data_IF_550277798133
#
_entry.id   IF_550277798133
#
_cell.length_a   1.000
_cell.length_b   1.000
_cell.length_c   1.000
_cell.angle_alpha   90.00
_cell.angle_beta   90.00
_cell.angle_gamma   90.00
#
_symmetry.space_group_name_H-M   'P 1'
#
loop_
_entity.id
_entity.type
_entity.pdbx_description
1 polymer ?
#
# COMPACT_ATOMS: atom_id res chain seq x y z
N UNK A 1 -5.48 -1.28 16.58
CA UNK A 1 -5.82 -0.08 15.86
C UNK A 1 -4.76 1.08 16.22
N UNK A 2 -4.19 1.28 17.16
CA UNK A 2 -3.58 2.60 17.60
C UNK A 2 -2.11 2.10 16.84
N UNK A 3 -1.60 0.68 16.63
CA UNK A 3 -0.43 0.66 15.82
C UNK A 3 -0.57 0.70 14.19
N UNK A 4 -1.76 0.31 14.09
CA UNK A 4 -1.79 0.49 12.34
C UNK A 4 -1.91 2.07 11.88
N UNK A 5 -2.88 2.58 12.52
CA UNK A 5 -2.90 3.96 12.77
C UNK A 5 -1.64 4.75 12.85
N UNK A 6 -0.45 4.39 13.30
CA UNK A 6 0.80 5.58 13.31
C UNK A 6 1.43 5.42 11.86
N UNK A 7 2.42 6.29 12.11
CA UNK A 7 3.85 6.21 11.33
C UNK A 7 4.50 5.06 11.17
N UNK A 8 4.62 4.08 11.68
CA UNK A 8 5.03 3.13 11.85
C UNK A 8 4.04 1.56 11.80
N UNK A 9 2.85 1.80 11.35
CA UNK A 9 1.86 0.97 11.34
C UNK A 9 1.72 0.45 9.68
N UNK A 10 2.13 1.03 8.83
CA UNK A 10 1.81 0.91 7.46
C UNK A 10 2.15 -0.66 7.16
N UNK A 11 3.41 -1.03 7.18
CA UNK A 11 4.25 -2.08 7.29
C UNK A 11 3.32 -3.56 8.12
N UNK A 12 3.15 -3.49 9.03
CA UNK A 12 2.60 -4.45 10.25
C UNK A 12 1.17 -4.47 9.67
N UNK A 13 0.52 -3.22 9.32
CA UNK A 13 -1.21 -3.21 9.06
C UNK A 13 -0.94 -4.19 7.61
N UNK A 14 -0.06 -4.05 6.32
CA UNK A 14 -0.15 -4.97 5.04
C UNK A 14 0.34 -5.75 5.50
N UNK A 15 1.20 -6.58 5.84
CA UNK A 15 1.86 -7.62 6.35
C UNK A 15 0.78 -8.59 6.65
N UNK A 16 0.31 -8.44 8.09
CA UNK A 16 -0.83 -9.07 8.92
C UNK A 16 -1.86 -9.06 8.26
N UNK A 17 -3.08 -8.04 8.31
CA UNK A 17 -3.97 -7.76 7.59
C UNK A 17 -4.18 -8.11 5.83
N UNK A 18 -3.36 -7.45 5.35
CA UNK A 18 -3.44 -7.64 3.90
C UNK A 18 -2.42 -8.65 3.31
N UNK A 19 -1.30 -9.17 3.46
CA UNK A 19 -0.62 -10.22 3.01
C UNK A 19 -1.45 -11.54 3.71
N UNK A 20 -1.29 -11.60 4.80
CA UNK A 20 -1.31 -12.71 5.49
C UNK A 20 -2.63 -13.20 5.93
N UNK A 21 -3.50 -12.25 5.95
CA UNK A 21 -5.42 -12.89 6.70
C UNK A 21 -5.66 -12.59 5.09
N UNK A 22 -5.06 -12.05 4.45
CA UNK A 22 -6.26 -11.45 2.87
C UNK A 22 -5.63 -12.34 1.94
N UNK A 23 -4.49 -13.06 1.69
CA UNK A 23 -3.79 -13.12 0.77
C UNK A 23 -3.62 -14.51 1.01
N UNK A 24 -2.89 -15.09 2.05
CA UNK A 24 -1.88 -16.29 2.65
C UNK A 24 -3.44 -17.30 2.99
N UNK A 25 -3.93 -17.00 3.97
CA UNK A 25 -5.06 -17.32 4.72
C UNK A 25 -6.31 -17.77 4.16
N UNK A 26 -6.66 -16.52 3.42
CA UNK A 26 -8.12 -16.77 2.87
C UNK A 26 -8.09 -17.37 1.62
N UNK A 27 -8.63 -18.23 1.06
CA UNK A 27 -9.07 -18.93 0.07
C UNK A 27 -10.44 -17.97 -0.64
N UNK A 28 -9.89 -16.77 -1.68
CA UNK A 28 -11.30 -16.36 -2.23
C UNK A 28 -12.35 -17.78 -2.84
N UNK A 29 -13.42 -17.85 -3.08
CA UNK A 29 -14.01 -18.40 -4.01
C UNK A 29 -13.96 -18.47 -5.28
N UNK A 30 -13.32 -18.28 -5.46
CA UNK A 30 -12.84 -18.05 -7.13
C UNK A 30 -12.34 -19.44 -7.62
N UNK A 31 -12.52 -19.64 -8.78
CA UNK A 31 -12.03 -20.46 -9.75
C UNK A 31 -10.34 -20.40 -9.91
N UNK A 32 -9.65 -21.68 -9.12
CA UNK A 32 -7.93 -21.57 -9.22
C UNK A 32 -7.16 -20.50 -8.00
N UNK A 33 -7.97 -20.06 -7.11
CA UNK A 33 -7.49 -19.59 -5.86
C UNK A 33 -6.41 -20.36 -5.04
N UNK A 34 -7.04 -21.58 -4.98
CA UNK A 34 -6.16 -23.11 -4.68
C UNK A 34 -4.90 -22.62 -5.12
N UNK A 35 -4.74 -22.93 -6.56
CA UNK A 35 -4.36 -23.51 -7.40
C UNK A 35 -3.03 -22.48 -7.53
N UNK A 36 -3.37 -20.65 -7.16
CA UNK A 36 -2.48 -20.09 -7.33
C UNK A 36 -1.57 -19.56 -5.74
N UNK A 37 -2.59 -20.13 -4.86
CA UNK A 37 -1.96 -20.27 -3.50
C UNK A 37 -0.78 -21.03 -3.30
N UNK A 38 -1.32 -22.62 -4.11
CA UNK A 38 0.13 -23.16 -4.05
C UNK A 38 1.43 -22.45 -4.55
N UNK A 39 1.11 -22.62 -5.90
CA UNK A 39 1.55 -21.27 -6.76
C UNK A 39 2.81 -20.39 -6.13
N UNK A 40 2.49 -19.98 -5.27
CA UNK A 40 3.39 -18.73 -4.22
C UNK A 40 3.92 -19.59 -2.92
N UNK A 41 3.24 -20.42 -2.31
CA UNK A 41 3.52 -21.18 -1.10
C UNK A 41 4.73 -21.92 -1.84
N UNK A 42 4.99 -23.04 -2.60
CA UNK A 42 6.17 -23.68 -3.46
C UNK A 42 7.29 -23.05 -4.12
N UNK A 43 6.78 -21.61 -4.64
CA UNK A 43 7.68 -20.94 -4.74
C UNK A 43 8.49 -20.12 -3.39
N UNK A 44 7.71 -19.71 -2.30
CA UNK A 44 8.55 -19.20 -1.33
C UNK A 44 9.03 -20.23 -0.12
N UNK A 45 9.02 -21.26 -0.98
CA UNK A 45 9.39 -22.51 0.13
C UNK A 45 10.45 -23.06 -0.49
N UNK A 46 10.64 -23.25 -1.86
CA UNK A 46 11.85 -23.47 -3.05
C UNK A 46 12.89 -22.51 -2.81
N UNK A 47 12.45 -21.45 -3.12
CA UNK A 47 13.35 -20.38 -3.05
C UNK A 47 14.16 -20.35 -1.80
N UNK A 48 13.16 -20.04 0.05
CA UNK A 48 13.67 -20.39 1.03
C UNK A 48 14.65 -21.05 0.97
N UNK A 49 14.35 -22.64 1.31
CA UNK A 49 15.27 -24.08 1.07
C UNK A 49 16.47 -23.89 -0.12
N UNK A 50 16.50 -22.98 -0.98
CA UNK A 50 17.31 -22.73 -1.84
C UNK A 50 18.77 -21.89 -1.13
N UNK A 51 17.60 -20.75 -0.69
CA UNK A 51 18.71 -19.72 -0.03
C UNK A 51 19.45 -20.22 1.50
N UNK A 52 18.62 -21.25 1.51
CA UNK A 52 19.15 -21.98 2.96
C UNK A 52 20.42 -22.62 2.87
N UNK A 53 19.91 -23.60 1.86
CA UNK A 53 21.23 -24.86 1.62
C UNK A 53 22.66 -24.04 1.20
N UNK A 54 22.28 -23.27 0.14
CA UNK A 54 23.30 -21.93 -0.45
C UNK A 54 24.56 -21.48 0.53
N UNK A 55 23.26 -20.94 1.70
CA UNK A 55 24.24 -20.17 2.43
C UNK A 55 24.70 -21.29 3.55
N UNK A 56 24.33 -22.52 3.65
CA UNK A 56 25.12 -23.42 4.80
C UNK A 56 26.19 -24.25 4.07
N UNK A 57 26.07 -24.14 2.87
CA UNK A 57 27.24 -24.74 1.74
C UNK A 57 28.32 -23.81 1.63
N UNK A 58 28.11 -22.54 1.51
CA UNK A 58 29.05 -21.67 1.63
C UNK A 58 29.73 -20.86 2.70
N UNK A 59 29.14 -21.58 3.66
CA UNK A 59 29.91 -21.13 4.96
C UNK A 59 30.43 -22.69 5.73
N UNK A 60 30.95 -22.94 5.05
CA UNK A 60 31.17 -24.98 5.57
C UNK A 60 30.26 -25.74 6.21
N UNK A 61 29.26 -25.56 5.31
CA UNK A 61 27.76 -26.58 6.14
C UNK A 61 27.30 -25.91 7.62
N UNK A 62 27.39 -24.62 8.01
CA UNK A 62 26.86 -24.36 8.91
C UNK A 62 25.40 -23.27 8.80
N UNK A 63 24.73 -24.22 9.32
CA UNK A 63 22.98 -23.94 9.26
C UNK A 63 23.40 -22.44 9.61
N UNK A 64 24.35 -21.98 10.42
CA UNK A 64 24.05 -20.11 10.74
C UNK A 64 24.27 -19.57 9.43
N UNK A 65 25.56 -20.30 8.38
CA UNK A 65 25.01 -19.78 7.21
C UNK A 65 24.15 -19.41 6.51
N UNK A 66 23.00 -20.55 6.56
CA UNK A 66 22.17 -20.60 5.69
C UNK A 66 20.81 -19.72 6.37
N UNK A 67 20.34 -19.31 7.73
CA UNK A 67 19.89 -19.10 7.80
C UNK A 67 20.21 -17.16 7.85
N UNK A 68 21.72 -16.86 7.75
CA UNK A 68 22.06 -15.54 7.80
C UNK A 68 21.89 -14.92 6.28
N UNK A 69 22.29 -16.17 4.98
CA UNK A 69 21.76 -15.96 3.88
C UNK A 69 20.20 -15.83 3.37
N UNK A 70 19.42 -16.75 3.94
CA UNK A 70 18.17 -16.83 4.04
C UNK A 70 17.30 -15.43 4.77
N UNK A 71 18.45 -14.82 5.57
CA UNK A 71 17.65 -13.58 6.06
C UNK A 71 18.00 -12.58 5.50
N UNK A 72 19.41 -12.03 4.96
CA UNK A 72 19.37 -11.19 4.34
C UNK A 72 18.76 -11.20 3.05
N UNK A 73 18.48 -12.43 2.15
CA UNK A 73 18.29 -12.33 0.99
C UNK A 73 16.28 -12.21 0.73
N UNK A 74 16.17 -13.20 1.65
CA UNK A 74 14.61 -13.33 1.88
C UNK A 74 13.68 -12.57 2.92
N UNK A 75 13.96 -12.55 3.99
CA UNK A 75 13.49 -12.17 4.99
C UNK A 75 13.62 -10.39 5.19
N UNK A 76 14.75 -10.02 4.99
CA UNK A 76 14.62 -8.65 4.89
C UNK A 76 13.89 -7.91 3.81
N UNK A 77 14.10 -8.22 2.46
CA UNK A 77 13.54 -7.74 1.54
C UNK A 77 12.62 -7.87 1.54
N UNK A 78 11.56 -8.75 1.70
CA UNK A 78 10.46 -9.57 2.33
C UNK A 78 9.31 -8.56 3.08
N UNK A 79 10.36 -7.82 4.33
CA UNK A 79 9.54 -7.40 5.45
C UNK A 79 9.39 -5.47 4.47
N UNK A 80 10.53 -5.59 4.15
CA UNK A 80 11.40 -3.85 3.48
C UNK A 80 10.22 -3.80 2.28
N UNK A 81 9.75 -4.60 1.72
CA UNK A 81 8.56 -4.84 0.45
C UNK A 81 7.17 -4.62 1.18
N UNK A 82 6.62 -5.12 2.13
CA UNK A 82 5.81 -5.31 3.01
C UNK A 82 5.42 -3.75 3.03
N UNK A 83 6.49 -3.45 4.18
CA UNK A 83 6.49 -1.48 4.41
C UNK A 83 6.02 -0.82 3.28
N UNK A 84 6.98 -1.20 2.27
CA UNK A 84 6.88 0.12 1.24
C UNK A 84 5.76 0.07 0.71
N UNK A 85 4.96 -0.89 -0.09
CA UNK A 85 3.34 -1.23 -0.25
C UNK A 85 2.78 -0.89 0.61
N UNK A 86 3.02 -1.34 2.18
CA UNK A 86 1.57 -0.51 3.35
C UNK A 86 2.00 1.07 3.36
N UNK A 87 3.27 1.39 2.88
CA UNK A 87 3.43 2.82 2.94
C UNK A 87 2.55 3.22 1.69
N UNK A 88 2.91 3.12 0.67
CA UNK A 88 2.33 3.21 -0.63
C UNK A 88 0.89 3.32 -0.84
N UNK A 89 0.24 2.06 0.06
CA UNK A 89 -1.17 2.23 0.30
C UNK A 89 -1.50 3.61 1.14
N UNK A 90 -1.17 3.74 2.45
CA UNK A 90 -1.37 4.91 2.93
C UNK A 90 -1.27 6.23 2.15
N UNK A 91 0.16 6.52 2.18
CA UNK A 91 0.18 8.00 1.23
C UNK A 91 -1.07 8.26 0.27
N UNK A 92 -1.07 7.75 -0.52
CA UNK A 92 -2.50 7.56 -1.64
C UNK A 92 -3.92 7.07 -0.87
N UNK A 93 -4.12 6.78 -0.08
CA UNK A 93 -5.90 6.62 0.23
C UNK A 93 -5.80 7.31 1.76
N UNK A 94 -4.77 7.50 2.51
CA UNK A 94 -4.82 8.48 3.85
C UNK A 94 -5.05 9.78 3.95
N UNK A 95 -5.82 10.90 4.10
CA UNK A 95 -5.67 12.00 3.39
C UNK A 95 -6.76 12.58 4.12
N UNK A 96 -6.40 13.97 5.28
CA UNK A 96 -7.68 14.50 5.97
C UNK A 96 -8.73 15.01 5.18
N UNK A 97 -8.41 15.39 3.57
CA UNK A 97 -9.35 15.60 2.35
C UNK A 97 -9.79 14.81 1.94
N UNK A 98 -9.13 13.40 1.94
CA UNK A 98 -10.54 12.03 1.37
C UNK A 98 -11.89 12.49 2.29
N UNK A 99 -12.84 12.16 1.06
CA UNK A 99 -14.24 12.33 1.99
C UNK A 99 -14.43 11.10 1.96
N UNK A 100 -14.74 10.76 3.18
CA UNK A 100 -15.19 9.28 3.55
C UNK A 100 -16.95 9.22 3.09
N UNK A 101 -17.82 8.12 2.59
CA UNK A 101 -19.40 8.09 2.57
C UNK A 101 -19.67 7.01 3.40
N UNK A 102 -20.83 6.65 3.60
CA UNK A 102 -21.45 5.80 4.12
C UNK A 102 -21.96 4.81 2.55
N UNK A 103 -22.30 3.67 3.15
CA UNK A 103 -23.03 2.78 1.88
C UNK A 103 -24.11 3.25 0.80
N UNK A 104 -25.08 4.84 1.56
CA UNK A 104 -25.66 4.63 0.65
C UNK A 104 -25.25 6.13 -0.75
N UNK A 105 -23.95 6.72 0.21
CA UNK A 105 -23.45 8.19 -0.84
C UNK A 105 -22.51 7.10 -1.62
N UNK A 106 -21.78 5.90 -1.40
CA UNK A 106 -20.65 5.86 -2.51
C UNK A 106 -20.84 4.60 -3.54
N UNK A 107 -20.01 5.14 -4.62
CA UNK A 107 -20.15 4.50 -5.64
C UNK A 107 -19.19 4.10 -6.39
N UNK A 108 -18.39 3.01 -6.95
CA UNK A 108 -17.14 3.20 -7.33
C UNK A 108 -16.53 4.00 -8.38
N UNK A 109 -17.12 4.43 -8.83
CA UNK A 109 -16.90 5.78 -9.59
C UNK A 109 -16.21 7.04 -8.46
N UNK A 110 -17.33 7.08 -7.49
CA UNK A 110 -17.12 7.62 -6.34
C UNK A 110 -15.39 7.64 -5.84
N UNK A 111 -15.36 5.93 -4.94
CA UNK A 111 -14.24 5.53 -4.47
C UNK A 111 -12.67 5.28 -5.76
N UNK A 112 -13.03 5.88 -7.02
CA UNK A 112 -12.09 5.85 -7.77
C UNK A 112 -11.42 7.14 -8.26
N UNK A 113 -12.38 8.29 -7.71
CA UNK A 113 -12.02 9.41 -8.25
C UNK A 113 -11.82 10.62 -7.05
N UNK A 114 -12.10 10.29 -5.91
CA UNK A 114 -12.41 10.69 -4.73
C UNK A 114 -11.19 9.92 -3.77
N UNK A 115 -11.25 9.04 -3.99
CA UNK A 115 -10.39 8.27 -2.92
C UNK A 115 -9.17 8.10 -3.25
N UNK A 116 -8.35 8.99 -3.44
CA UNK A 116 -6.90 9.33 -3.62
C UNK A 116 -6.35 10.40 -3.95
N UNK A 117 -5.24 10.57 -3.08
CA UNK A 117 -4.13 11.62 -3.29
C UNK A 117 -3.10 11.36 -4.41
N UNK A 118 -2.76 12.19 -5.43
CA UNK A 118 -1.59 12.48 -5.87
C UNK A 118 -0.14 12.93 -5.46
N UNK A 119 0.72 12.62 -5.70
CA UNK A 119 2.11 12.82 -5.15
C UNK A 119 3.62 13.34 -6.14
N UNK A 120 3.34 14.47 -6.23
CA UNK A 120 4.63 15.27 -7.24
C UNK A 120 6.21 14.86 -6.55
N UNK A 121 6.84 13.66 -6.75
CA UNK A 121 8.10 12.94 -6.51
C UNK A 121 9.30 13.46 -7.23
N UNK A 122 10.41 13.38 -7.11
CA UNK A 122 11.65 13.72 -8.13
C UNK A 122 11.42 12.37 -8.95
N UNK A 123 11.39 13.26 -10.35
CA UNK A 123 11.01 11.90 -11.52
C UNK A 123 11.98 10.64 -11.75
N UNK A 124 13.39 10.72 -11.29
CA UNK A 124 13.86 9.47 -10.78
C UNK A 124 13.21 8.22 -9.69
N UNK A 125 12.98 8.74 -8.75
CA UNK A 125 12.28 7.96 -7.89
C UNK A 125 11.22 7.87 -8.88
N UNK A 126 10.57 8.49 -9.54
CA UNK A 126 8.76 8.45 -9.70
C UNK A 126 9.21 7.19 -10.68
N UNK A 127 9.84 7.15 -12.17
CA UNK A 127 10.65 6.03 -12.50
C UNK A 127 10.34 4.67 -12.08
N UNK A 128 11.16 4.73 -11.35
CA UNK A 128 11.43 3.29 -10.18
C UNK A 128 10.62 2.47 -9.67
N UNK A 129 9.12 3.85 -9.22
CA UNK A 129 7.82 2.83 -8.82
C UNK A 129 6.91 3.55 -9.21
N UNK A 130 7.51 2.98 -11.46
CA UNK A 130 6.05 3.14 -12.14
C UNK A 130 5.36 3.96 -12.48
N UNK A 131 5.56 5.42 -11.89
CA UNK A 131 4.94 6.06 -11.97
C UNK A 131 3.53 6.29 -11.13
N UNK A 132 3.54 5.47 -10.18
CA UNK A 132 2.64 5.57 -9.66
C UNK A 132 2.06 6.14 -8.26
N UNK A 133 2.54 7.28 -7.98
CA UNK A 133 2.59 8.10 -6.90
C UNK A 133 1.71 9.31 -7.72
N UNK A 134 1.53 9.10 -9.18
CA UNK A 134 0.58 9.92 -9.86
C UNK A 134 -0.38 8.48 -10.08
N UNK A 135 -1.55 8.15 -8.53
CA UNK A 135 -1.89 7.21 -8.32
C UNK A 135 -3.79 7.62 -8.84
N UNK A 136 -4.08 8.39 -9.09
CA UNK A 136 -6.01 8.30 -9.50
C UNK A 136 -6.62 8.10 -10.45
N UNK A 137 -5.38 8.22 -11.39
CA UNK A 137 -5.61 7.78 -13.01
C UNK A 137 -5.61 6.34 -13.36
N UNK A 138 -4.76 5.64 -12.64
CA UNK A 138 -4.18 4.20 -12.57
C UNK A 138 -6.02 3.11 -11.22
N UNK A 139 -6.48 3.83 -10.71
CA UNK A 139 -7.76 3.65 -10.10
C UNK A 139 -9.10 4.04 -11.25
N UNK A 140 -9.02 4.95 -11.97
CA UNK A 140 -9.79 5.29 -12.96
C UNK A 140 -10.14 4.41 -13.74
N UNK A 141 -8.48 4.18 -14.05
CA UNK A 141 -8.59 3.34 -15.67
C UNK A 141 -7.10 1.91 -15.44
N UNK A 142 -7.25 0.71 -15.03
CA UNK A 142 -6.00 0.13 -14.70
C UNK A 142 -4.99 -0.09 -15.89
N UNK A 143 -5.83 0.19 -17.14
CA UNK A 143 -5.50 -0.26 -18.41
C UNK A 143 -4.00 0.94 -18.74
N UNK A 144 -3.94 1.94 -18.02
CA UNK A 144 -3.27 3.14 -18.40
C UNK A 144 -1.98 2.56 -18.29
N UNK A 145 -1.02 2.68 -19.08
CA UNK A 145 0.28 2.63 -19.38
C UNK A 145 0.87 3.10 -18.11
N UNK A 146 1.84 3.07 -17.17
CA UNK A 146 2.34 3.95 -16.39
C UNK A 146 3.30 5.20 -16.67
N UNK A 147 3.66 4.79 -18.02
CA UNK A 147 4.45 6.25 -18.56
C UNK A 147 3.43 7.33 -18.97
N UNK A 148 1.85 7.18 -19.40
CA UNK A 148 1.21 8.30 -19.27
C UNK A 148 0.15 8.45 -18.47
N UNK A 149 0.85 8.11 -17.10
CA UNK A 149 -0.55 8.56 -15.93
C UNK A 149 -0.31 9.64 -15.85
N UNK A 150 0.92 10.81 -16.24
CA UNK A 150 0.86 11.87 -15.95
C UNK A 150 -0.52 12.41 -17.31
N UNK A 151 -0.12 12.66 -17.72
CA UNK A 151 -0.91 12.59 -18.68
C UNK A 151 -2.80 12.76 -18.87
N UNK A 152 -2.65 11.20 -18.51
CA UNK A 152 -3.87 10.86 -18.05
C UNK A 152 -4.76 11.60 -16.77
N UNK A 153 -3.96 12.24 -15.73
CA UNK A 153 -4.23 12.99 -14.77
C UNK A 153 -4.32 14.84 -15.52
N UNK A 154 -4.03 15.09 -16.31
CA UNK A 154 -4.06 16.35 -16.94
C UNK A 154 -5.48 16.17 -17.56
N UNK A 155 -5.09 15.11 -18.48
CA UNK A 155 -6.88 14.86 -18.98
C UNK A 155 -8.35 14.91 -17.80
N UNK A 156 -7.63 13.98 -17.06
CA UNK A 156 -8.89 13.87 -15.83
C UNK A 156 -9.28 15.69 -15.15
N UNK A 157 -8.10 16.48 -15.14
CA UNK A 157 -8.09 17.54 -14.01
C UNK A 157 -8.72 18.19 -15.28
N UNK A 158 -8.59 18.11 -16.61
CA UNK A 158 -9.48 18.99 -17.46
C UNK A 158 -11.08 19.27 -17.27
N UNK A 159 -11.67 18.22 -16.36
CA UNK A 159 -13.07 17.84 -16.18
C UNK A 159 -13.34 18.32 -14.97
N UNK A 160 -12.44 16.94 -14.34
CA UNK A 160 -12.77 16.98 -12.68
C UNK A 160 -11.91 17.66 -11.77
N UNK A 161 -11.15 18.67 -12.08
CA UNK A 161 -9.69 19.44 -11.60
C UNK A 161 -10.48 19.80 -9.92
N UNK A 162 -11.39 19.81 -9.62
CA UNK A 162 -11.88 20.75 -7.99
C UNK A 162 -11.83 19.47 -7.35
N UNK A 163 -11.86 18.18 -7.77
CA UNK A 163 -11.54 16.99 -6.75
C UNK A 163 -10.10 16.42 -7.05
N UNK A 164 -9.52 16.41 -7.64
CA UNK A 164 -8.37 16.13 -7.69
C UNK A 164 -6.92 16.77 -7.05
N UNK A 165 -6.87 15.89 -6.09
CA UNK A 165 -5.91 16.46 -5.05
C UNK A 165 -4.48 15.68 -5.60
N UNK A 166 -3.95 16.86 -5.25
CA UNK A 166 -2.01 16.60 -5.47
C UNK A 166 -1.66 17.41 -4.33
N UNK A 167 -0.17 16.63 -4.20
CA UNK A 167 0.50 17.19 -3.10
C UNK A 167 2.08 17.09 -3.56
N UNK A 168 2.89 17.74 -3.10
CA UNK A 168 4.64 18.04 -3.36
C UNK A 168 5.18 17.40 -2.13
N UNK A 169 4.31 17.14 -0.93
CA UNK A 169 5.24 16.62 0.69
C UNK A 169 4.97 15.48 0.77
N UNK A 170 5.53 14.65 0.48
CA UNK A 170 5.04 13.05 0.38
C UNK A 170 5.23 12.67 2.09
N UNK A 171 6.54 12.63 2.66
CA UNK A 171 6.57 12.12 3.94
C UNK A 171 5.95 13.26 5.06
N UNK A 172 6.11 14.31 4.80
CA UNK A 172 4.99 15.23 6.11
C UNK A 172 3.83 14.95 5.99
N UNK A 173 3.44 14.68 4.88
CA UNK A 173 1.82 14.25 4.57
C UNK A 173 1.45 13.23 5.12
N UNK A 174 1.87 12.39 4.80
CA UNK A 174 2.20 10.62 5.55
C UNK A 174 2.10 10.67 7.06
N UNK A 175 3.08 11.78 7.73
CA UNK A 175 3.26 11.64 9.50
C UNK A 175 1.66 12.78 9.87
N UNK A 176 1.16 13.24 9.25
CA UNK A 176 0.31 14.60 9.01
C UNK A 176 -0.87 13.25 9.16
N UNK A 177 -1.48 13.14 8.49
CA UNK A 177 -2.23 11.84 7.99
C UNK A 177 -2.01 10.87 8.78
N UNK A 178 -1.36 10.36 9.18
CA UNK A 178 -1.50 9.16 9.77
C UNK A 178 -1.42 9.35 11.68
N UNK A 179 -1.02 10.63 11.68
CA UNK A 179 -1.71 11.76 13.43
C UNK A 179 -2.95 11.92 13.61
N UNK A 180 -3.39 12.76 12.30
CA UNK A 180 -4.79 12.81 12.28
C UNK A 180 -6.24 11.96 11.82
N UNK A 181 -6.02 11.39 10.92
CA UNK A 181 -6.87 10.52 10.20
C UNK A 181 -7.14 9.67 11.02
N UNK A 182 -7.24 9.22 12.13
CA UNK A 182 -7.94 8.05 13.19
C UNK A 182 -9.25 7.68 13.18
N UNK A 183 -10.28 8.42 13.39
CA UNK A 183 -11.58 8.08 12.97
C UNK A 183 -12.45 9.29 11.89
N UNK A 184 -13.48 8.84 11.38
CA UNK A 184 -14.07 9.48 10.78
C UNK A 184 -15.64 10.05 11.48
N UNK A 185 -15.89 11.74 10.94
CA UNK A 185 -17.01 11.92 11.89
C UNK A 185 -17.83 11.91 11.09
N UNK A 186 -18.91 11.27 10.54
CA UNK A 186 -19.97 11.13 9.30
C UNK A 186 -20.87 12.31 9.61
N UNK A 187 -20.88 13.05 10.46
CA UNK A 187 -22.02 14.18 10.67
C UNK A 187 -21.23 15.66 10.38
N UNK A 188 -19.96 15.70 10.39
CA UNK A 188 -19.24 16.89 9.88
C UNK A 188 -18.00 16.46 8.18
N UNK A 189 -18.52 15.10 8.00
CA UNK A 189 -17.92 14.89 6.79
C UNK A 189 -15.91 14.53 6.82
N UNK A 190 -15.39 14.93 8.23
CA UNK A 190 -13.95 14.89 8.10
C UNK A 190 -13.52 13.86 9.51
N UNK A 191 -12.33 13.94 8.78
CA UNK A 191 -11.44 13.28 9.69
C UNK A 191 -11.36 13.72 11.56
N UNK A 192 -10.81 12.71 12.20
CA UNK A 192 -10.78 13.33 13.74
C UNK A 192 -9.79 12.18 14.21
N UNK A 193 -9.01 13.07 14.97
CA UNK A 193 -8.28 12.53 15.94
C UNK A 193 -8.90 11.90 17.08
N UNK A 194 -8.29 10.53 17.87
CA UNK A 194 -8.80 9.83 19.03
C UNK A 194 -8.95 10.86 20.05
N UNK A 195 -8.26 12.02 20.18
CA UNK A 195 -8.47 13.25 21.47
C UNK A 195 -9.88 13.81 21.06
N UNK A 196 -10.04 14.88 19.62
CA UNK A 196 -11.25 15.14 19.48
C UNK A 196 -12.22 14.50 19.31
N UNK A 197 -12.37 12.84 19.06
CA UNK A 197 -13.16 11.85 19.04
C UNK A 197 -14.15 11.33 20.48
N UNK A 198 -13.25 12.34 21.50
CA UNK A 198 -13.02 12.01 23.32
C UNK A 198 -14.13 13.18 23.84
N UNK A 199 -13.64 14.33 22.93
CA UNK A 199 -14.33 15.64 23.49
C UNK A 199 -15.57 16.62 23.60
N UNK A 200 -15.96 15.39 21.69
CA UNK A 200 -17.16 14.96 21.45
C UNK A 200 -18.05 14.25 21.64
#
# INVERSE_FOLDING_TARGET
HRLYWSPLGAGPYYLIEIWLKGMLLYTAPQKGALRDKLIVFGFALSVSASLFVVGAFSAGTSWIGGIWLWTKMFLVPYIAWNYVIGFSVYVHHINDQIPWKDRQGWSPAYGQLFGTVNYHIPALFNFFFHNIFIHMPHHVQVRIPFYNLKEALEGIKSVYGDYVIERRTLFSDYIRSTRHCKLFDASEGQWITYREAKLA
#
